data_IF_885690386946
#
_entry.id   IF_885690386946
#
_cell.length_a   1.000
_cell.length_b   1.000
_cell.length_c   1.000
_cell.angle_alpha   90.00
_cell.angle_beta   90.00
_cell.angle_gamma   90.00
#
_symmetry.space_group_name_H-M   'P 1'
#
loop_
_entity.id
_entity.type
_entity.pdbx_description
1 polymer ?
#
# COMPACT_ATOMS: atom_id res chain seq x y z
N UNK A 1 18.04 78.70 3.59
CA UNK A 1 17.70 78.07 2.59
C UNK A 1 18.27 76.28 3.27
N UNK A 2 17.57 76.15 3.80
CA UNK A 2 17.85 74.44 4.47
C UNK A 2 17.23 73.81 3.12
N UNK A 3 17.82 72.57 2.98
CA UNK A 3 17.44 71.32 2.23
C UNK A 3 16.81 70.22 2.72
N UNK A 4 15.70 69.91 2.49
CA UNK A 4 14.75 68.77 2.84
C UNK A 4 15.40 67.83 2.14
N UNK A 5 15.67 67.10 3.33
CA UNK A 5 16.17 65.35 3.32
C UNK A 5 15.27 64.00 2.98
N UNK A 6 14.67 64.02 1.89
CA UNK A 6 13.99 63.00 1.19
C UNK A 6 14.35 61.80 1.67
N UNK A 7 14.51 60.83 2.69
CA UNK A 7 14.59 59.29 2.99
C UNK A 7 13.56 58.71 2.27
N UNK A 8 13.84 58.00 1.15
CA UNK A 8 13.22 56.72 0.14
C UNK A 8 13.29 55.76 1.31
N UNK A 9 12.06 55.62 1.86
CA UNK A 9 12.07 53.67 2.59
C UNK A 9 11.44 52.42 1.50
N UNK A 10 12.25 52.13 1.73
CA UNK A 10 12.45 51.24 0.55
C UNK A 10 12.09 50.12 1.62
N UNK A 11 10.02 49.59 1.32
CA UNK A 11 9.65 48.30 1.74
C UNK A 11 9.83 47.01 0.91
N UNK A 12 11.03 46.52 1.33
CA UNK A 12 11.17 45.26 1.01
C UNK A 12 10.28 43.95 1.20
N UNK A 13 9.03 44.01 0.67
CA UNK A 13 7.89 43.11 0.46
C UNK A 13 8.64 41.49 -0.05
N UNK A 14 9.00 40.62 0.94
CA UNK A 14 9.17 39.64 1.00
C UNK A 14 8.22 38.38 0.76
N UNK A 15 8.03 38.23 -0.66
CA UNK A 15 6.96 37.11 -1.43
C UNK A 15 7.00 35.71 -0.59
N UNK A 16 6.23 35.75 0.87
CA UNK A 16 5.75 34.28 1.04
C UNK A 16 4.43 33.75 -0.18
N UNK A 17 5.58 32.92 -0.80
CA UNK A 17 4.44 32.68 -2.48
C UNK A 17 5.57 31.16 -2.18
N UNK A 18 6.31 30.85 -1.64
CA UNK A 18 6.80 29.16 -2.07
C UNK A 18 6.19 28.33 -1.03
N UNK A 19 5.85 28.36 -0.08
CA UNK A 19 5.48 27.39 0.86
C UNK A 19 4.20 26.58 0.65
N UNK A 20 2.90 27.64 -0.08
CA UNK A 20 1.39 27.11 -0.64
C UNK A 20 1.42 26.06 -1.75
N UNK A 21 2.76 26.56 -3.05
CA UNK A 21 2.42 25.50 -4.09
C UNK A 21 3.30 23.89 -3.47
N UNK A 22 4.36 23.73 -2.69
CA UNK A 22 4.90 22.33 -2.52
C UNK A 22 4.12 21.53 -1.41
N UNK A 23 3.07 22.33 -0.49
CA UNK A 23 2.20 21.59 0.22
C UNK A 23 0.86 20.87 -0.64
N UNK A 24 0.35 21.32 -1.78
CA UNK A 24 -0.41 21.29 -2.90
C UNK A 24 -0.07 20.86 -3.52
N UNK A 25 1.27 20.52 -4.27
CA UNK A 25 2.07 19.19 -5.04
C UNK A 25 2.12 18.12 -4.66
N UNK A 26 2.31 17.89 -3.24
CA UNK A 26 3.03 17.24 -2.13
C UNK A 26 1.63 16.34 -1.98
N UNK A 27 0.05 16.95 -1.49
CA UNK A 27 -1.25 16.09 -1.60
C UNK A 27 -1.51 15.76 -2.76
N UNK A 28 -1.43 16.54 -4.05
CA UNK A 28 -1.73 15.58 -5.09
C UNK A 28 -0.98 14.59 -5.59
N UNK A 29 0.21 14.32 -5.40
CA UNK A 29 1.24 12.97 -5.14
C UNK A 29 1.04 12.11 -4.38
N UNK A 30 0.78 12.57 -3.06
CA UNK A 30 0.10 11.27 -2.15
C UNK A 30 -0.96 10.91 -2.59
N UNK A 31 -2.01 11.52 -3.15
CA UNK A 31 -3.58 11.19 -3.46
C UNK A 31 -3.61 10.15 -4.82
N UNK A 32 -2.86 10.31 -5.76
CA UNK A 32 -2.29 9.60 -6.74
C UNK A 32 -1.42 8.56 -6.60
N UNK A 33 -0.66 8.65 -5.44
CA UNK A 33 -0.03 6.86 -5.05
C UNK A 33 -0.66 5.96 -4.45
N UNK A 34 -1.91 6.54 -3.32
CA UNK A 34 -2.51 6.03 -2.85
C UNK A 34 -3.76 5.19 -3.88
N UNK A 35 -4.09 6.03 -4.62
CA UNK A 35 -4.86 5.29 -5.82
C UNK A 35 -4.16 4.28 -6.61
N UNK A 36 -3.04 4.14 -7.35
CA UNK A 36 -2.07 3.29 -7.79
C UNK A 36 -1.70 2.42 -6.62
N UNK A 37 -1.84 2.20 -5.57
CA UNK A 37 -1.66 1.03 -4.70
C UNK A 37 -3.04 0.59 -4.33
N UNK A 38 -3.78 1.00 -4.56
CA UNK A 38 -5.50 0.81 -4.20
C UNK A 38 -5.67 0.12 -5.54
N UNK A 39 -5.23 0.36 -6.99
CA UNK A 39 -5.45 -0.42 -7.91
C UNK A 39 -4.69 -1.48 -8.01
N UNK A 40 -3.44 -1.73 -7.70
CA UNK A 40 -2.40 -2.01 -7.83
C UNK A 40 -2.76 -3.55 -6.22
N UNK A 41 -3.80 -3.42 -5.29
CA UNK A 41 -4.05 -4.18 -4.47
C UNK A 41 -5.22 -5.20 -5.07
N UNK A 42 -6.14 -4.31 -5.84
CA UNK A 42 -7.26 -5.09 -6.11
C UNK A 42 -6.73 -5.78 -7.01
N UNK A 43 -5.95 -5.91 -8.20
CA UNK A 43 -5.46 -6.65 -9.11
C UNK A 43 -4.73 -7.74 -8.28
N UNK A 44 -4.05 -7.65 -7.11
CA UNK A 44 -3.03 -8.54 -6.58
C UNK A 44 -4.12 -9.15 -6.33
N UNK A 45 -5.55 -8.73 -5.59
CA UNK A 45 -7.09 -9.90 -4.87
C UNK A 45 -7.38 -10.71 -5.71
N UNK A 46 -7.46 -10.32 -7.31
CA UNK A 46 -8.12 -10.87 -8.52
C UNK A 46 -7.12 -11.78 -8.74
N UNK A 47 -5.93 -11.77 -9.02
CA UNK A 47 -4.72 -12.64 -9.07
C UNK A 47 -5.24 -14.11 -8.39
N UNK A 48 -4.58 -13.73 -7.05
CA UNK A 48 -5.02 -14.56 -6.16
C UNK A 48 -6.07 -15.02 -5.67
N UNK A 49 -7.15 -14.85 -6.54
CA UNK A 49 -8.60 -15.50 -6.66
C UNK A 49 -8.87 -16.65 -8.02
N UNK A 50 -7.77 -16.29 -8.78
CA UNK A 50 -7.73 -16.95 -10.39
C UNK A 50 -6.18 -17.53 -10.26
N UNK A 51 -5.73 -17.61 -9.07
CA UNK A 51 -4.46 -18.20 -9.52
C UNK A 51 -3.55 -17.70 -10.55
N UNK A 52 -3.14 -16.31 -10.76
CA UNK A 52 -2.57 -15.55 -11.85
C UNK A 52 -1.34 -15.37 -11.07
N UNK A 53 -0.69 -16.43 -11.93
CA UNK A 53 1.24 -16.30 -11.45
C UNK A 53 1.92 -15.37 -11.95
N UNK A 54 1.80 -14.65 -13.37
CA UNK A 54 2.42 -13.50 -13.87
C UNK A 54 2.07 -12.65 -13.23
N UNK A 55 0.61 -12.10 -13.23
CA UNK A 55 0.56 -11.21 -12.45
C UNK A 55 0.61 -10.93 -10.80
N UNK A 56 0.60 -12.07 -10.29
CA UNK A 56 1.48 -12.36 -8.74
C UNK A 56 2.72 -11.63 -8.53
N UNK A 57 3.77 -12.50 -9.31
CA UNK A 57 5.28 -12.34 -10.18
C UNK A 57 5.18 -10.60 -10.03
N UNK A 58 4.88 -10.39 -11.03
CA UNK A 58 4.77 -8.57 -11.47
C UNK A 58 4.61 -7.97 -10.18
N UNK A 59 3.86 -8.32 -9.53
CA UNK A 59 3.25 -7.53 -8.28
C UNK A 59 4.36 -7.87 -6.94
N UNK A 60 4.21 -8.81 -6.61
CA UNK A 60 5.39 -9.01 -5.66
C UNK A 60 6.75 -8.90 -5.93
N UNK A 61 6.91 -8.30 -5.07
CA UNK A 61 9.00 -7.83 -5.10
C UNK A 61 9.98 -8.95 -4.72
N UNK A 62 11.22 -9.52 -5.49
CA UNK A 62 11.87 -10.49 -4.99
C UNK A 62 11.99 -11.41 -3.73
N UNK A 63 12.16 -9.76 -2.72
CA UNK A 63 12.40 -10.54 -1.50
C UNK A 63 11.21 -9.96 -1.04
N UNK A 64 9.85 -10.17 -1.13
CA UNK A 64 8.69 -10.53 -0.91
C UNK A 64 8.56 -11.53 0.12
N UNK A 65 8.19 -10.97 1.44
CA UNK A 65 7.66 -11.79 2.71
C UNK A 65 6.21 -11.53 2.99
N UNK A 66 5.56 -13.26 2.92
CA UNK A 66 3.86 -12.70 3.46
C UNK A 66 4.07 -14.06 4.84
N UNK A 67 3.00 -13.30 5.90
CA UNK A 67 2.68 -13.69 7.01
C UNK A 67 1.18 -14.09 6.82
N UNK A 68 0.92 -15.69 7.07
CA UNK A 68 -0.37 -15.46 6.94
C UNK A 68 -1.22 -15.51 8.72
N UNK A 69 -2.31 -15.58 8.65
CA UNK A 69 -3.06 -15.24 9.76
C UNK A 69 -2.60 -16.68 11.12
N UNK A 70 -1.65 -17.59 10.81
CA UNK A 70 -1.66 -18.98 11.56
C UNK A 70 -0.22 -18.86 11.71
N UNK A 71 0.79 -17.33 11.79
CA UNK A 71 1.92 -17.48 11.61
C UNK A 71 3.10 -17.90 10.38
N UNK A 72 2.22 -18.55 9.48
CA UNK A 72 2.64 -19.35 8.45
C UNK A 72 3.41 -18.11 7.65
N UNK A 73 5.34 -18.62 7.47
CA UNK A 73 5.97 -17.14 6.81
C UNK A 73 5.74 -17.94 5.13
N UNK A 74 5.58 -17.13 4.64
CA UNK A 74 6.22 -17.18 2.66
C UNK A 74 6.51 -16.68 2.37
N UNK A 75 7.60 -17.21 1.03
CA UNK A 75 8.51 -16.05 0.40
C UNK A 75 7.22 -15.99 -0.86
N UNK A 76 7.85 -15.01 -2.33
CA UNK A 76 7.33 -15.12 -2.91
C UNK A 76 7.07 -16.37 -3.95
N UNK A 77 7.92 -17.26 -4.23
CA UNK A 77 7.95 -18.19 -5.31
C UNK A 77 7.26 -19.28 -4.50
N UNK A 78 7.06 -19.60 -3.31
CA UNK A 78 6.28 -20.39 -2.07
C UNK A 78 4.86 -20.17 -2.33
N UNK A 79 4.63 -18.34 -2.30
CA UNK A 79 2.85 -18.12 -2.11
C UNK A 79 2.41 -18.04 -3.53
N UNK A 80 3.50 -17.79 -4.36
CA UNK A 80 3.12 -18.30 -5.94
C UNK A 80 2.47 -19.86 -6.24
N UNK A 81 3.57 -20.40 -5.78
CA UNK A 81 3.43 -21.93 -5.61
C UNK A 81 2.16 -22.72 -5.07
N UNK A 82 1.92 -22.06 -3.65
CA UNK A 82 0.56 -22.18 -3.23
C UNK A 82 -0.62 -22.12 -4.31
N UNK A 83 -0.68 -20.70 -4.84
CA UNK A 83 -1.78 -20.62 -5.64
C UNK A 83 -2.11 -21.51 -6.93
N UNK A 84 -0.81 -21.56 -7.36
CA UNK A 84 -0.62 -22.42 -8.66
C UNK A 84 -0.98 -23.77 -8.14
N UNK A 85 -0.30 -24.62 -7.05
CA UNK A 85 -0.59 -25.57 -7.32
C UNK A 85 -2.27 -25.90 -6.41
N UNK A 86 -3.11 -24.94 -6.48
CA UNK A 86 -4.00 -24.64 -5.34
C UNK A 86 -4.42 -25.15 -4.27
N UNK A 87 -2.96 -25.51 -3.69
CA UNK A 87 -2.61 -25.69 -1.69
C UNK A 87 -3.79 -24.61 -0.72
N UNK A 88 -3.32 -22.84 -1.99
CA UNK A 88 -4.14 -22.26 -1.51
C UNK A 88 -5.32 -21.32 -2.19
N UNK A 89 -6.59 -21.54 -2.02
CA UNK A 89 -7.35 -20.95 -2.88
C UNK A 89 -8.13 -19.92 -2.20
N UNK A 90 -8.83 -19.07 -3.08
CA UNK A 90 -9.81 -18.40 -2.22
C UNK A 90 -11.21 -18.31 -3.30
N UNK A 91 -12.06 -18.04 -2.65
CA UNK A 91 -13.82 -17.86 -3.66
C UNK A 91 -13.89 -16.63 -3.72
N UNK A 92 -13.49 -15.51 -2.57
CA UNK A 92 -13.50 -14.29 -2.53
C UNK A 92 -12.50 -13.62 -1.70
N UNK A 93 -12.10 -12.63 -1.61
CA UNK A 93 -11.40 -11.45 -0.74
C UNK A 93 -11.99 -10.12 -1.03
N UNK A 94 -12.46 -9.54 -0.18
CA UNK A 94 -12.48 -8.33 0.01
C UNK A 94 -12.10 -7.63 0.89
N UNK A 95 -12.20 -5.78 0.64
CA UNK A 95 -11.41 -5.46 1.90
C UNK A 95 -11.82 -4.36 2.40
N UNK A 96 -12.06 -3.65 3.82
CA UNK A 96 -12.59 -2.53 4.06
C UNK A 96 -11.77 -2.36 5.05
N UNK A 97 -12.13 -0.83 5.64
CA UNK A 97 -11.39 0.53 6.01
C UNK A 97 -10.13 0.50 6.22
N UNK A 98 -9.54 0.62 3.96
CA UNK A 98 -8.37 0.49 3.96
C UNK A 98 -7.67 1.61 3.65
N UNK A 99 -6.74 1.89 4.80
CA UNK A 99 -5.87 3.67 4.69
C UNK A 99 -4.92 3.04 3.93
N UNK A 100 -4.30 3.90 3.06
CA UNK A 100 -3.13 4.06 3.03
C UNK A 100 -1.90 5.35 2.85
N UNK A 101 -1.20 5.15 3.81
CA UNK A 101 0.01 6.34 4.03
C UNK A 101 1.29 5.92 3.14
N UNK A 102 1.36 7.03 2.93
CA UNK A 102 2.96 7.31 2.00
C UNK A 102 4.24 8.00 2.85
N UNK A 103 4.99 7.47 2.50
CA UNK A 103 6.25 7.93 2.44
C UNK A 103 7.67 7.49 1.58
N UNK A 104 7.57 8.76 0.98
CA UNK A 104 8.42 8.69 0.02
C UNK A 104 7.85 7.60 -1.05
N UNK A 105 9.08 6.81 -1.49
CA UNK A 105 8.97 5.52 -2.35
C UNK A 105 8.44 4.59 -1.35
N UNK A 106 7.91 4.73 -0.43
CA UNK A 106 7.33 3.58 0.31
C UNK A 106 6.09 3.95 1.03
N UNK A 107 5.12 2.63 0.70
CA UNK A 107 3.26 2.90 0.96
C UNK A 107 3.15 2.16 2.00
N UNK A 108 2.74 2.60 3.19
CA UNK A 108 1.88 1.26 4.30
C UNK A 108 0.51 1.52 4.48
N UNK A 109 -0.04 0.08 3.37
CA UNK A 109 -1.59 -0.19 3.64
C UNK A 109 -2.26 -0.83 4.56
N UNK A 110 -3.03 -0.63 5.47
CA UNK A 110 -3.40 -1.22 6.27
C UNK A 110 -5.14 -1.31 6.09
N UNK A 111 -6.00 -2.03 7.05
CA UNK A 111 -7.37 -2.43 6.89
C UNK A 111 -7.42 -3.73 7.21
N UNK A 112 -8.92 -4.28 6.80
CA UNK A 112 -10.08 -5.55 7.03
C UNK A 112 -9.87 -6.27 5.26
N UNK A 113 -9.55 -7.52 6.06
CA UNK A 113 -9.48 -8.63 4.59
C UNK A 113 -11.05 -9.56 4.95
N UNK A 114 -11.94 -9.69 4.79
CA UNK A 114 -12.93 -10.65 4.68
C UNK A 114 -12.85 -11.95 3.54
N UNK A 115 -12.51 -13.21 3.83
CA UNK A 115 -11.65 -13.92 3.18
C UNK A 115 -12.90 -15.17 3.35
N UNK A 116 -13.12 -16.15 2.09
CA UNK A 116 -13.45 -17.00 1.85
C UNK A 116 -12.63 -18.29 0.95
N UNK A 117 -12.35 -18.94 1.73
CA UNK A 117 -10.96 -19.84 1.46
C UNK A 117 -10.43 -21.25 2.08
N UNK A 118 -9.37 -21.38 1.59
CA UNK A 118 -8.40 -22.87 2.43
C UNK A 118 -7.24 -22.90 1.81
N UNK A 119 -6.56 -23.17 2.83
CA UNK A 119 -5.07 -23.34 3.21
C UNK A 119 -4.89 -24.75 3.60
N UNK A 120 -4.35 -25.35 2.42
CA UNK A 120 -4.31 -27.37 2.68
C UNK A 120 -5.31 -27.90 2.88
N UNK A 121 -6.49 -27.60 2.36
CA UNK A 121 -7.66 -28.02 2.83
C UNK A 121 -8.49 -27.62 4.00
N UNK A 122 -7.36 -26.80 4.44
CA UNK A 122 -8.01 -25.87 6.13
C UNK A 122 -8.76 -24.72 5.90
N UNK A 123 -9.47 -24.10 6.09
CA UNK A 123 -10.59 -23.14 5.84
C UNK A 123 -9.76 -21.95 6.84
N UNK A 124 -9.10 -21.18 6.07
CA UNK A 124 -8.57 -19.77 6.38
C UNK A 124 -9.72 -18.99 7.25
N UNK A 125 -9.20 -18.30 8.55
CA UNK A 125 -9.78 -17.18 9.45
C UNK A 125 -10.24 -16.21 8.15
N UNK A 126 -11.83 -16.03 8.72
CA UNK A 126 -12.76 -14.39 7.23
C UNK A 126 -11.68 -13.76 7.62
N UNK A 127 -12.16 -12.85 8.83
CA UNK A 127 -12.20 -11.83 9.13
C UNK A 127 -10.99 -12.03 9.90
N UNK A 128 -9.78 -10.83 9.32
CA UNK A 128 -8.83 -10.73 9.14
C UNK A 128 -8.04 -9.13 8.99
N UNK A 129 -7.10 -8.83 10.93
CA UNK A 129 -6.47 -7.46 9.90
C UNK A 129 -5.41 -7.22 8.59
N UNK A 130 -4.99 -6.51 7.84
CA UNK A 130 -4.01 -7.10 7.32
C UNK A 130 -2.65 -5.62 7.59
N UNK A 131 -1.37 -6.07 7.37
CA UNK A 131 -0.86 -4.34 7.14
C UNK A 131 0.25 -5.00 5.82
N UNK A 132 0.29 -4.50 5.13
CA UNK A 132 1.36 -4.30 4.12
C UNK A 132 1.83 -3.33 3.68
N UNK A 133 3.43 -3.58 3.07
CA UNK A 133 4.43 -2.79 2.43
C UNK A 133 4.80 -2.60 1.19
N UNK A 134 4.37 -1.54 0.69
CA UNK A 134 4.69 -1.36 -0.90
C UNK A 134 6.19 -0.36 -1.02
N UNK A 135 7.17 -0.98 -2.06
CA UNK A 135 8.12 -0.02 -2.14
C UNK A 135 8.08 0.43 -3.73
N UNK A 136 8.39 1.41 -3.97
CA UNK A 136 8.41 1.53 -5.49
C UNK A 136 9.88 1.30 -5.53
N UNK A 137 10.31 0.16 -7.08
CA UNK A 137 11.31 -0.14 -7.35
C UNK A 137 11.56 -0.02 -8.80
N UNK A 138 12.93 0.70 -9.37
CA UNK A 138 12.72 1.00 -10.63
C UNK A 138 11.57 1.44 -11.44
N UNK A 139 10.85 2.24 -10.77
CA UNK A 139 9.31 3.09 -11.13
C UNK A 139 8.42 2.35 -10.75
N UNK A 140 8.35 1.22 -10.17
CA UNK A 140 7.44 0.18 -9.85
C UNK A 140 6.71 0.25 -9.00
N UNK A 141 5.79 0.31 -7.85
CA UNK A 141 5.31 -0.06 -6.76
C UNK A 141 5.59 -1.76 -6.81
N UNK A 142 5.86 -2.41 -5.48
CA UNK A 142 5.91 -3.76 -6.09
C UNK A 142 5.46 -4.08 -3.90
N UNK A 143 5.31 -4.90 -4.03
CA UNK A 143 4.34 -5.34 -2.42
C UNK A 143 5.96 -5.99 -1.92
N UNK A 144 6.42 -5.63 -0.72
CA UNK A 144 7.68 -6.05 -0.23
C UNK A 144 7.17 -7.33 1.35
N UNK A 145 6.32 -6.84 2.04
CA UNK A 145 5.56 -7.55 2.80
C UNK A 145 3.92 -7.24 3.34
N UNK A 146 3.51 -8.56 3.38
CA UNK A 146 1.77 -8.73 3.82
C UNK A 146 2.19 -9.54 5.46
N UNK A 147 1.19 -8.85 6.19
CA UNK A 147 0.69 -9.46 7.48
C UNK A 147 -0.48 -9.71 8.06
N UNK A 148 -1.20 -11.02 8.10
CA UNK A 148 -2.51 -10.98 8.09
C UNK A 148 -2.43 -11.15 10.13
N UNK A 149 -3.17 -10.52 10.71
CA UNK A 149 -3.99 -11.23 12.27
C UNK A 149 -5.18 -11.45 12.30
N UNK A 150 -4.89 -12.79 12.48
CA UNK A 150 -7.02 -12.99 12.81
C UNK A 150 -7.38 -12.04 13.85
N UNK A 151 -8.75 -12.18 13.70
CA UNK A 151 -9.63 -11.23 15.21
C UNK A 151 -9.87 -12.15 16.11
N UNK A 152 -9.65 -11.49 16.76
CA UNK A 152 -10.82 -12.04 18.20
C UNK A 152 -12.29 -12.72 18.13
N UNK A 153 -12.23 -13.84 18.17
CA UNK A 153 -14.20 -14.38 17.83
C UNK A 153 -14.05 -13.12 18.95
N UNK A 154 -15.47 -12.48 18.78
CA UNK A 154 -15.99 -11.82 20.27
C UNK A 154 -16.70 -12.91 20.22
N UNK A 155 -17.04 -13.55 21.82
CA UNK A 155 -17.71 -14.25 22.93
C UNK A 155 -18.90 -13.14 22.54
#
# INVERSE_FOLDING_TARGET
MRPVLFIAVLVLTVASMGVGQEQSARGSHETSVEETIRKLDNERIQAQIHADATVLDRIYAADFVGVGPSGTVRTKPQVILDFTSGDLKFQSITTGDVQVRVYGDTAVETGLSTMIGQDRGKTVPRDTRFTRVWVKQQGHWRLVANHYSSQPTRQ
#
